data_IF_084299495724
#
_entry.id   IF_084299495724
#
_cell.length_a   1.000
_cell.length_b   1.000
_cell.length_c   1.000
_cell.angle_alpha   90.00
_cell.angle_beta   90.00
_cell.angle_gamma   90.00
#
_symmetry.space_group_name_H-M   'P 1'
#
loop_
_entity.id
_entity.type
_entity.pdbx_description
1 polymer ?
#
# COMPACT_ATOMS: atom_id res chain seq x y z
N UNK A 1 13.59 -6.68 -25.15
CA UNK A 1 13.78 -6.85 -23.49
C UNK A 1 14.73 -6.46 -22.62
N UNK A 2 13.86 -5.14 -22.37
CA UNK A 2 15.00 -4.80 -20.81
C UNK A 2 14.93 -5.48 -19.63
N UNK A 3 16.02 -5.14 -19.39
CA UNK A 3 15.44 -6.50 -18.11
C UNK A 3 15.99 -5.41 -17.23
N UNK A 4 14.45 -4.81 -16.82
CA UNK A 4 13.97 -3.82 -15.65
C UNK A 4 13.96 -4.10 -14.34
N UNK A 5 14.30 -5.73 -14.32
CA UNK A 5 14.13 -6.06 -13.06
C UNK A 5 15.15 -7.02 -12.31
N UNK A 6 16.52 -6.76 -13.09
CA UNK A 6 17.39 -6.86 -11.88
C UNK A 6 18.04 -5.68 -11.70
N UNK A 7 17.89 -4.52 -12.59
CA UNK A 7 18.33 -2.97 -12.33
C UNK A 7 17.54 -2.24 -11.31
N UNK A 8 15.94 -2.45 -11.36
CA UNK A 8 15.43 -2.12 -9.94
C UNK A 8 16.24 -2.68 -8.54
N UNK A 9 16.29 -4.22 -8.34
CA UNK A 9 16.25 -4.51 -7.24
C UNK A 9 18.16 -4.80 -6.53
N UNK A 10 18.87 -4.27 -7.56
CA UNK A 10 19.73 -3.77 -7.39
C UNK A 10 20.18 -2.50 -7.06
N UNK A 11 19.56 -1.45 -7.50
CA UNK A 11 19.37 -0.47 -6.85
C UNK A 11 18.49 -0.18 -5.11
N UNK A 12 17.75 -0.91 -5.32
CA UNK A 12 16.82 -0.98 -4.00
C UNK A 12 17.99 -1.71 -3.32
N UNK A 13 18.41 -2.96 -3.48
CA UNK A 13 19.71 -3.20 -2.26
C UNK A 13 20.83 -1.98 -1.98
N UNK A 14 21.27 -0.86 -2.87
CA UNK A 14 22.21 -0.19 -2.75
C UNK A 14 21.36 0.95 -2.38
N UNK A 15 19.63 1.01 -2.07
CA UNK A 15 18.96 2.49 -1.17
C UNK A 15 19.24 1.98 0.14
N UNK A 16 18.77 0.41 0.63
CA UNK A 16 18.88 0.00 2.02
C UNK A 16 20.53 0.32 2.35
N UNK A 17 21.92 -0.30 1.96
CA UNK A 17 22.58 -0.03 1.96
C UNK A 17 23.16 1.44 2.69
N UNK A 18 23.01 2.40 1.84
CA UNK A 18 22.92 4.09 2.62
C UNK A 18 22.33 4.09 3.50
N UNK A 19 21.02 3.65 3.72
CA UNK A 19 20.12 4.27 4.37
C UNK A 19 20.90 3.12 5.90
N UNK A 20 21.69 2.24 5.79
CA UNK A 20 21.54 1.74 6.80
C UNK A 20 23.21 2.41 7.05
N UNK A 21 23.96 2.90 6.43
CA UNK A 21 25.03 3.31 6.54
C UNK A 21 24.79 4.74 7.09
N UNK A 22 23.88 5.40 6.50
CA UNK A 22 23.39 6.80 7.45
C UNK A 22 22.92 6.80 8.62
N UNK A 23 22.01 5.65 8.79
CA UNK A 23 21.46 5.54 9.80
C UNK A 23 23.03 5.07 11.66
N UNK A 24 23.88 4.92 10.85
CA UNK A 24 24.87 4.32 11.63
C UNK A 24 26.13 5.46 12.10
N UNK A 25 26.15 6.20 11.03
CA UNK A 25 26.93 7.79 11.06
C UNK A 25 26.42 8.29 11.63
N UNK A 26 25.11 8.91 11.75
CA UNK A 26 24.01 9.62 12.87
C UNK A 26 24.33 9.04 13.91
N UNK A 27 24.49 7.57 14.49
CA UNK A 27 24.97 7.16 15.85
C UNK A 27 25.95 7.44 16.18
N UNK A 28 26.93 7.25 15.32
CA UNK A 28 28.96 7.19 15.48
C UNK A 28 28.78 9.13 15.88
N UNK A 29 28.32 10.19 14.88
CA UNK A 29 29.05 10.89 14.71
C UNK A 29 27.82 12.30 14.95
N UNK A 30 26.52 11.72 14.92
CA UNK A 30 25.58 13.13 15.21
C UNK A 30 24.89 13.10 14.56
N UNK A 31 24.45 14.70 14.25
CA UNK A 31 23.34 15.41 13.48
C UNK A 31 24.62 15.92 12.11
N UNK A 32 25.62 16.21 12.30
CA UNK A 32 26.78 16.74 11.28
C UNK A 32 27.50 15.40 10.65
N UNK A 33 27.24 15.44 9.31
CA UNK A 33 27.64 14.05 8.53
C UNK A 33 28.85 15.01 7.34
N UNK A 34 29.60 14.68 7.30
CA UNK A 34 30.43 14.69 6.42
C UNK A 34 30.28 13.20 5.20
N UNK A 35 29.81 13.55 3.99
CA UNK A 35 29.68 12.38 3.04
C UNK A 35 31.00 11.88 2.13
N UNK A 36 31.53 11.25 2.41
CA UNK A 36 32.97 11.11 1.27
C UNK A 36 32.56 9.62 0.11
N UNK A 37 33.16 9.89 -1.29
CA UNK A 37 33.02 9.09 -2.02
C UNK A 37 32.56 9.90 -3.53
N UNK A 38 31.60 8.92 -4.56
CA UNK A 38 31.69 9.77 -5.62
C UNK A 38 30.30 10.54 -5.48
N UNK A 39 30.37 11.48 -6.16
CA UNK A 39 29.58 12.64 -6.28
C UNK A 39 28.11 12.39 -6.07
N UNK A 40 27.63 11.18 -7.25
CA UNK A 40 26.82 9.96 -7.72
C UNK A 40 26.20 9.54 -6.28
N UNK A 41 26.91 8.95 -5.21
CA UNK A 41 26.65 8.24 -4.06
C UNK A 41 26.73 8.95 -2.78
N UNK A 42 26.81 10.66 -2.93
CA UNK A 42 26.43 11.49 -1.88
C UNK A 42 25.49 12.23 -2.12
N UNK A 43 25.20 12.37 -3.60
CA UNK A 43 23.82 12.76 -3.74
C UNK A 43 22.81 11.92 -3.65
N UNK A 44 22.70 10.51 -3.86
CA UNK A 44 21.92 9.21 -3.54
C UNK A 44 21.61 9.07 -2.01
N UNK A 45 22.77 9.42 -1.40
CA UNK A 45 22.62 9.66 0.13
C UNK A 45 21.98 10.55 1.03
N UNK A 46 21.97 11.58 0.71
CA UNK A 46 20.88 13.29 0.35
C UNK A 46 19.74 12.49 0.28
N UNK A 47 19.49 12.05 -0.95
CA UNK A 47 17.96 11.73 -1.13
C UNK A 47 17.35 10.61 -0.70
N UNK A 48 17.69 9.98 0.32
CA UNK A 48 17.78 8.48 0.64
C UNK A 48 17.54 9.28 2.37
N UNK A 49 18.27 10.42 2.80
CA UNK A 49 18.61 10.68 4.18
C UNK A 49 17.09 11.71 3.70
N UNK A 50 16.81 12.39 2.60
CA UNK A 50 15.64 12.74 2.64
C UNK A 50 14.08 12.47 2.84
N UNK A 51 13.94 11.16 2.26
CA UNK A 51 13.03 10.16 1.97
C UNK A 51 12.89 9.54 3.29
N UNK A 52 14.14 8.66 4.07
CA UNK A 52 13.80 8.62 5.22
C UNK A 52 13.30 9.84 6.56
N UNK A 53 13.67 10.82 6.02
CA UNK A 53 13.09 12.09 7.47
C UNK A 53 14.46 12.23 8.49
N UNK A 54 15.66 11.68 7.80
CA UNK A 54 16.69 11.68 9.04
C UNK A 54 16.92 12.96 9.03
N UNK A 55 17.36 12.99 10.37
CA UNK A 55 17.76 14.69 11.33
C UNK A 55 19.25 14.83 11.28
N UNK A 56 19.73 14.60 10.24
CA UNK A 56 20.91 15.44 9.94
C UNK A 56 21.50 17.01 8.93
N UNK A 57 22.90 17.45 8.99
CA UNK A 57 22.82 18.43 8.26
C UNK A 57 24.54 17.80 7.51
N UNK A 58 24.44 18.04 6.38
CA UNK A 58 25.62 17.41 5.13
C UNK A 58 26.83 19.11 5.87
N UNK A 59 28.12 18.71 5.79
CA UNK A 59 28.67 19.67 5.73
C UNK A 59 29.09 20.41 4.76
N UNK A 60 28.58 20.01 2.72
CA UNK A 60 28.65 20.21 1.71
C UNK A 60 27.47 20.73 1.57
N UNK A 61 26.91 22.55 1.41
CA UNK A 61 25.78 23.08 1.39
C UNK A 61 24.64 21.90 0.15
N UNK A 62 25.74 22.06 -0.91
CA UNK A 62 24.77 21.39 -2.33
C UNK A 62 24.17 20.10 -1.67
N UNK A 63 25.00 19.54 -0.87
CA UNK A 63 23.76 17.90 -0.62
C UNK A 63 22.71 18.59 0.56
N UNK A 64 22.80 19.67 1.35
CA UNK A 64 21.59 19.62 2.07
C UNK A 64 20.58 20.56 1.30
N UNK A 65 21.16 21.24 0.13
CA UNK A 65 20.39 21.29 -1.16
C UNK A 65 19.51 20.10 -1.47
N UNK A 66 20.05 19.33 -1.59
CA UNK A 66 19.51 18.27 -2.81
C UNK A 66 18.39 17.45 -1.72
N UNK A 67 18.89 17.32 -0.19
CA UNK A 67 18.10 17.07 0.59
C UNK A 67 16.53 17.61 0.98
N UNK A 68 16.95 18.63 1.09
CA UNK A 68 15.54 19.86 1.72
C UNK A 68 14.53 19.39 0.63
N UNK A 69 15.40 20.21 -1.09
CA UNK A 69 14.29 20.13 -2.24
C UNK A 69 13.54 19.00 -2.17
N UNK A 70 14.28 17.35 -1.60
CA UNK A 70 13.53 16.13 -2.06
C UNK A 70 12.69 16.13 -1.07
N UNK A 71 12.83 16.44 0.24
CA UNK A 71 11.86 16.33 1.58
C UNK A 71 10.71 17.35 0.85
N UNK A 72 10.73 18.74 0.31
CA UNK A 72 10.09 19.42 0.18
C UNK A 72 8.98 18.60 -0.98
N UNK A 73 9.48 17.88 -2.08
CA UNK A 73 8.95 17.03 -3.06
C UNK A 73 7.94 16.45 -2.59
N UNK A 74 8.37 15.40 -1.47
CA UNK A 74 7.74 14.41 -0.78
C UNK A 74 6.47 14.69 -0.25
N UNK A 75 6.80 15.81 0.88
CA UNK A 75 5.53 16.48 1.66
C UNK A 75 4.78 16.73 0.29
N UNK A 76 5.06 17.51 -0.61
CA UNK A 76 4.04 17.56 -1.77
C UNK A 76 2.87 16.81 -2.16
N UNK A 77 3.71 15.81 -2.29
CA UNK A 77 3.14 14.62 -2.97
C UNK A 77 2.19 13.64 -1.86
N UNK A 78 2.58 13.60 -0.36
CA UNK A 78 2.32 12.74 0.47
C UNK A 78 0.27 13.68 0.79
N UNK A 79 0.64 15.33 0.70
CA UNK A 79 -0.50 16.29 0.54
C UNK A 79 -1.47 16.03 -0.79
N UNK A 80 -0.95 15.70 -1.65
CA UNK A 80 -1.63 16.07 -2.59
C UNK A 80 -2.20 14.21 -2.70
N UNK A 81 -1.49 13.10 -2.18
CA UNK A 81 -2.28 11.88 -2.01
C UNK A 81 -3.28 11.76 -0.90
N UNK A 82 -3.53 12.33 0.04
CA UNK A 82 -4.28 12.54 1.31
C UNK A 82 -5.36 13.43 0.71
N UNK A 83 -5.12 13.98 -0.35
CA UNK A 83 -6.45 15.41 -0.84
C UNK A 83 -7.08 14.47 -1.94
N UNK A 84 -6.34 13.15 -2.61
CA UNK A 84 -7.01 12.73 -3.26
C UNK A 84 -8.18 11.61 -2.84
N UNK A 85 -6.82 11.14 -1.21
CA UNK A 85 -7.64 9.77 -0.36
C UNK A 85 -9.15 10.17 -0.37
N UNK A 86 -9.00 11.62 0.22
CA UNK A 86 -10.27 12.42 0.89
C UNK A 86 -11.53 11.87 -0.19
N UNK A 87 -11.16 12.53 -1.57
CA UNK A 87 -12.08 12.46 -2.15
C UNK A 87 -12.27 11.39 -3.17
N UNK A 88 -12.01 10.03 -3.09
CA UNK A 88 -11.98 8.70 -3.30
C UNK A 88 -13.06 7.79 -2.19
N UNK A 89 -12.24 8.56 -0.74
CA UNK A 89 -13.31 8.08 0.02
C UNK A 89 -14.92 8.87 0.15
N UNK A 90 -14.64 10.03 0.11
CA UNK A 90 -16.06 10.73 -0.10
C UNK A 90 -16.95 10.22 -1.33
N UNK A 91 -16.21 9.56 -2.26
CA UNK A 91 -17.06 9.00 -3.62
C UNK A 91 -17.72 7.90 -2.99
N UNK A 92 -16.55 6.92 -2.75
CA UNK A 92 -17.15 5.81 -1.53
C UNK A 92 -18.43 5.63 -1.18
N UNK A 93 -18.29 7.10 -0.22
CA UNK A 93 -19.69 7.00 1.28
C UNK A 93 -20.69 7.53 0.51
N UNK A 94 -20.43 8.44 -0.62
CA UNK A 94 -21.64 9.03 -1.44
C UNK A 94 -22.45 7.50 -2.32
N UNK A 95 -21.83 6.95 -2.92
CA UNK A 95 -22.25 5.69 -3.58
C UNK A 95 -22.42 4.71 -2.67
N UNK A 96 -22.33 4.44 -1.51
CA UNK A 96 -22.92 3.70 -0.62
C UNK A 96 -24.20 4.43 0.03
N UNK A 97 -24.31 5.50 -0.08
CA UNK A 97 -25.49 6.19 0.48
C UNK A 97 -26.60 6.04 -0.64
N UNK A 98 -25.84 6.49 -1.62
CA UNK A 98 -27.04 6.26 -3.03
C UNK A 98 -27.91 4.86 -3.10
N UNK A 99 -26.65 3.80 -3.30
CA UNK A 99 -27.43 2.29 -3.28
C UNK A 99 -28.62 2.29 -2.06
N UNK A 100 -27.92 3.00 -0.98
CA UNK A 100 -29.19 2.09 0.28
C UNK A 100 -30.58 2.90 -0.03
N UNK A 101 -30.34 3.97 -0.47
CA UNK A 101 -31.67 5.12 -0.73
C UNK A 101 -31.96 4.34 -1.76
N UNK A 102 -31.80 3.66 -2.67
CA UNK A 102 -32.59 3.46 -4.03
C UNK A 102 -33.15 1.96 -3.64
N UNK A 103 -34.87 2.00 -3.32
CA UNK A 103 -35.54 0.58 -2.97
C UNK A 103 -35.20 -0.39 -4.28
N UNK A 104 -34.83 -1.98 -3.35
CA UNK A 104 -34.51 -2.85 -4.70
C UNK A 104 -36.00 -3.35 -5.32
N UNK A 105 -35.86 -3.01 -6.67
CA UNK A 105 -36.73 -3.40 -7.97
C UNK A 105 -37.41 -5.08 -6.97
N UNK A 106 -38.22 -5.17 -6.23
CA UNK A 106 -38.44 -6.63 -5.61
C UNK A 106 -38.31 -7.56 -6.86
N UNK A 107 -38.35 -8.64 -6.69
CA UNK A 107 -38.39 -9.95 -8.04
C UNK A 107 -39.91 -10.29 -8.31
N UNK A 108 -39.93 -9.46 -9.32
CA UNK A 108 -41.54 -9.61 -10.01
C UNK A 108 -41.52 -10.84 -10.16
N UNK A 109 -42.74 -11.26 -10.10
CA UNK A 109 -43.02 -12.84 -9.81
C UNK A 109 -43.34 -13.17 -11.01
N UNK A 110 -42.94 -14.43 -11.31
CA UNK A 110 -43.57 -15.65 -12.52
C UNK A 110 -44.41 -16.47 -11.54
N UNK A 111 -45.80 -16.34 -11.48
CA UNK A 111 -46.90 -17.25 -10.88
C UNK A 111 -47.08 -17.74 -12.67
N UNK A 112 -47.32 -19.07 -12.71
CA UNK A 112 -48.14 -19.63 -13.42
C UNK A 112 -47.38 -20.53 -14.36
N UNK A 113 -47.36 -21.88 -13.93
CA UNK A 113 -47.84 -23.20 -14.09
C UNK A 113 -48.76 -24.17 -13.31
N UNK A 114 -49.42 -24.23 -13.19
CA UNK A 114 -50.27 -24.87 -12.33
C UNK A 114 -50.14 -26.54 -13.07
N UNK A 115 -50.94 -27.68 -12.60
CA UNK A 115 -51.22 -29.28 -12.63
C UNK A 115 -49.99 -30.16 -12.61
N UNK A 116 -50.66 -30.98 -11.92
CA UNK A 116 -49.62 -32.47 -11.63
C UNK A 116 -49.14 -33.23 -10.30
N UNK A 117 -50.17 -33.42 -9.29
CA UNK A 117 -50.97 -34.05 -9.04
C UNK A 117 -50.21 -35.52 -9.61
N UNK A 118 -49.40 -35.78 -8.25
CA UNK A 118 -49.10 -37.57 -7.58
C UNK A 118 -48.93 -37.27 -6.45
N UNK A 119 -49.16 -38.68 -6.20
CA UNK A 119 -49.19 -38.96 -4.59
C UNK A 119 -47.85 -40.01 -4.18
N UNK A 120 -47.84 -39.50 -2.97
CA UNK A 120 -46.82 -40.42 -2.24
C UNK A 120 -45.77 -41.69 -2.33
N UNK A 121 -44.86 -42.24 -1.41
CA UNK A 121 -45.06 -41.77 -0.20
C UNK A 121 -43.83 -41.52 0.59
N UNK A 122 -44.07 -41.76 2.41
CA UNK A 122 -43.14 -41.77 3.06
C UNK A 122 -42.05 -43.00 3.49
N UNK A 123 -41.66 -43.70 3.07
CA UNK A 123 -40.53 -44.63 3.66
C UNK A 123 -39.84 -45.22 3.37
N UNK A 124 -38.26 -45.13 3.84
CA UNK A 124 -38.04 -45.54 5.78
C UNK A 124 -36.61 -45.15 5.59
N UNK A 125 -35.95 -46.21 6.64
CA UNK A 125 -35.68 -45.77 7.92
C UNK A 125 -33.99 -45.29 8.04
N UNK A 126 -33.98 -44.60 9.28
CA UNK A 126 -32.28 -44.84 9.83
C UNK A 126 -31.87 -46.21 10.36
N UNK A 127 -31.30 -46.45 10.48
CA UNK A 127 -30.30 -46.27 11.93
C UNK A 127 -28.57 -46.55 11.28
N UNK A 128 -27.77 -45.60 11.68
CA UNK A 128 -26.21 -45.70 11.80
C UNK A 128 -25.52 -46.26 13.18
N UNK A 129 -24.98 -47.28 13.26
CA UNK A 129 -24.14 -48.29 14.35
C UNK A 129 -23.14 -47.43 14.94
N UNK A 130 -23.18 -47.32 16.14
CA UNK A 130 -22.30 -47.29 17.44
C UNK A 130 -20.53 -47.22 17.12
N UNK A 131 -20.10 -46.36 16.88
CA UNK A 131 -18.77 -46.48 16.73
C UNK A 131 -18.24 -46.61 18.54
N UNK A 132 -18.14 -47.77 19.00
CA UNK A 132 -16.85 -47.95 19.76
C UNK A 132 -15.61 -47.98 19.21
N UNK A 133 -15.00 -46.93 19.76
CA UNK A 133 -13.12 -47.29 20.50
C UNK A 133 -12.66 -46.35 20.87
#
# INVERSE_FOLDING_TARGET
LVDEGSSLRMWEADRDAIETGLRLAQQKFGQTLTLSGPPEFQVAAARVAAEIRLNVEFDDPALNHVMYDRRHELDAQAEAQRLQERERDAALRKLARDFLRSPQPGPQGNDERSAGDRDLPIHAPDPDPDIER
#
